data_IF_906936089357
#
_entry.id   IF_906936089357
#
_cell.length_a   1.000
_cell.length_b   1.000
_cell.length_c   1.000
_cell.angle_alpha   90.00
_cell.angle_beta   90.00
_cell.angle_gamma   90.00
#
_symmetry.space_group_name_H-M   'P 1'
#
loop_
_entity.id
_entity.type
_entity.pdbx_description
1 polymer ?
#
# COMPACT_ATOMS: atom_id res chain seq x y z
N UNK A 1 -32.63 -21.07 2.89
CA UNK A 1 -30.75 -21.87 2.89
C UNK A 1 -30.46 -20.79 1.68
N UNK A 2 -30.19 -19.90 2.37
CA UNK A 2 -28.49 -19.45 2.45
C UNK A 2 -27.80 -18.81 0.97
N UNK A 3 -27.76 -17.36 1.55
CA UNK A 3 -26.91 -16.92 -0.29
C UNK A 3 -26.22 -15.83 0.02
N UNK A 4 -25.20 -16.03 1.16
CA UNK A 4 -24.28 -15.05 1.99
C UNK A 4 -23.23 -14.77 0.93
N UNK A 5 -23.35 -14.25 -0.25
CA UNK A 5 -22.75 -13.78 -0.84
C UNK A 5 -22.30 -11.75 -1.20
N UNK A 6 -23.66 -11.03 -1.00
CA UNK A 6 -23.50 -9.38 -1.09
C UNK A 6 -22.66 -9.17 0.15
N UNK A 7 -22.32 -9.42 1.17
CA UNK A 7 -21.85 -8.50 2.39
C UNK A 7 -20.27 -8.05 2.38
N UNK A 8 -19.41 -8.57 1.47
CA UNK A 8 -17.93 -8.42 1.47
C UNK A 8 -17.68 -7.10 0.40
N UNK A 9 -18.55 -7.50 -0.71
CA UNK A 9 -18.07 -6.67 -1.75
C UNK A 9 -18.58 -4.71 -1.28
N UNK A 10 -19.50 -4.39 -0.10
CA UNK A 10 -19.88 -3.24 -0.13
C UNK A 10 -19.03 -2.52 0.57
N UNK A 11 -17.99 -3.36 1.74
CA UNK A 11 -16.77 -2.12 2.03
C UNK A 11 -15.92 -1.90 1.36
N UNK A 12 -15.34 -2.62 0.41
CA UNK A 12 -14.24 -2.37 -0.51
C UNK A 12 -14.58 -0.80 -0.84
N UNK A 13 -15.88 -1.20 -1.88
CA UNK A 13 -16.49 0.30 -2.37
C UNK A 13 -17.06 1.11 -1.75
N UNK A 14 -17.42 1.17 -0.40
CA UNK A 14 -17.33 1.87 0.72
C UNK A 14 -16.11 2.16 1.24
N UNK A 15 -14.59 1.88 1.19
CA UNK A 15 -14.10 2.54 2.06
C UNK A 15 -13.00 3.28 0.62
N UNK A 16 -13.32 2.27 -0.65
CA UNK A 16 -12.77 3.17 -1.60
C UNK A 16 -13.30 4.81 -1.94
N UNK A 17 -15.40 4.75 -1.69
CA UNK A 17 -15.86 6.26 -1.70
C UNK A 17 -15.97 6.52 -0.82
N UNK A 18 -15.43 6.35 0.80
CA UNK A 18 -15.49 7.46 1.83
C UNK A 18 -14.33 7.87 2.24
N UNK A 19 -12.96 7.15 1.69
CA UNK A 19 -11.71 7.69 2.14
C UNK A 19 -11.07 8.93 1.31
N UNK A 20 -10.69 9.91 2.16
CA UNK A 20 -9.89 10.85 1.65
C UNK A 20 -8.52 11.02 1.50
N UNK A 21 -8.10 10.48 0.21
CA UNK A 21 -6.82 11.38 -0.25
C UNK A 21 -5.81 12.54 0.77
N UNK A 22 -5.08 12.07 1.19
CA UNK A 22 -4.26 12.50 2.08
C UNK A 22 -2.85 12.67 1.62
N UNK A 23 -2.38 11.76 0.90
CA UNK A 23 -0.77 12.34 0.13
C UNK A 23 -0.61 10.75 0.10
N UNK A 24 1.25 10.56 -0.10
CA UNK A 24 1.86 9.38 -0.97
C UNK A 24 3.12 9.40 -0.14
N UNK A 25 3.69 8.09 -0.08
CA UNK A 25 4.94 7.95 1.06
C UNK A 25 5.73 6.46 0.53
N UNK A 26 6.66 6.34 1.02
CA UNK A 26 7.39 4.95 0.90
C UNK A 26 6.92 4.36 1.98
N UNK A 27 6.50 3.07 2.23
CA UNK A 27 6.44 2.41 3.65
C UNK A 27 7.11 0.98 2.99
N UNK A 28 7.47 0.25 4.49
CA UNK A 28 8.42 -1.08 4.18
C UNK A 28 7.19 -2.08 3.49
N UNK A 29 7.63 -2.92 3.23
CA UNK A 29 6.95 -3.90 2.08
C UNK A 29 5.80 -4.82 2.86
N UNK A 30 7.44 -4.86 4.45
CA UNK A 30 6.46 -6.11 5.65
C UNK A 30 5.66 -5.39 6.19
N UNK A 31 5.23 -4.23 6.23
CA UNK A 31 4.45 -3.53 6.98
C UNK A 31 2.78 -3.51 5.98
N UNK A 32 2.84 -3.89 5.19
CA UNK A 32 1.84 -3.75 3.89
C UNK A 32 0.95 -4.87 4.39
N UNK A 33 0.02 -5.31 4.66
CA UNK A 33 -1.24 -6.18 4.60
C UNK A 33 -2.20 -6.33 3.50
N UNK A 34 -3.15 -6.81 3.13
CA UNK A 34 -3.97 -7.46 2.48
C UNK A 34 -5.05 -8.10 2.88
N UNK A 35 -6.08 -7.93 4.12
CA UNK A 35 -7.21 -8.83 4.30
C UNK A 35 -7.86 -8.83 3.49
N UNK A 36 -8.24 -7.74 2.67
CA UNK A 36 -9.38 -7.97 1.77
C UNK A 36 -8.99 -8.48 0.23
N UNK A 37 -7.76 -8.98 -0.12
CA UNK A 37 -7.45 -9.42 -1.37
C UNK A 37 -7.60 -10.90 -1.47
N UNK A 38 -7.81 -11.51 -2.91
CA UNK A 38 -7.98 -12.71 -3.29
C UNK A 38 -6.29 -13.54 -2.69
N UNK A 39 -7.22 -14.72 -2.99
CA UNK A 39 -5.51 -15.97 -2.74
C UNK A 39 -4.78 -14.77 -3.79
N UNK A 40 -3.18 -15.22 -3.38
CA UNK A 40 -2.20 -15.02 -4.09
C UNK A 40 -2.49 -16.09 -5.60
N UNK A 41 -1.73 -15.40 -6.91
CA UNK A 41 -1.70 -16.32 -7.92
C UNK A 41 -0.86 -16.45 -8.26
N UNK A 42 0.27 -17.44 -8.38
CA UNK A 42 1.69 -17.54 -8.49
C UNK A 42 1.96 -17.18 -9.91
N UNK A 43 1.38 -17.76 -11.08
CA UNK A 43 1.36 -17.37 -12.31
C UNK A 43 1.52 -15.73 -12.37
N UNK A 44 0.60 -14.83 -11.94
CA UNK A 44 0.57 -13.22 -11.63
C UNK A 44 1.82 -12.87 -11.04
N UNK A 45 2.38 -13.66 -9.78
CA UNK A 45 3.55 -12.94 -9.26
C UNK A 45 4.72 -12.67 -9.98
N UNK A 46 4.75 -14.16 -10.51
CA UNK A 46 6.09 -14.62 -12.02
C UNK A 46 6.00 -13.63 -12.59
N UNK A 47 5.11 -13.57 -13.43
CA UNK A 47 4.49 -12.50 -14.32
C UNK A 47 5.14 -11.24 -13.99
N UNK A 48 4.95 -10.75 -12.73
CA UNK A 48 5.13 -9.22 -12.16
C UNK A 48 6.93 -9.44 -11.38
N UNK A 49 7.30 -10.46 -10.69
CA UNK A 49 8.50 -10.87 -11.06
C UNK A 49 9.79 -10.52 -12.05
N UNK A 50 9.07 -11.23 -13.59
CA UNK A 50 9.97 -11.10 -14.36
C UNK A 50 9.92 -9.43 -15.29
N UNK A 51 8.54 -8.76 -14.92
CA UNK A 51 8.94 -7.64 -15.22
C UNK A 51 9.31 -6.49 -14.53
N UNK A 52 9.63 -6.68 -13.09
CA UNK A 52 10.22 -6.15 -12.49
C UNK A 52 12.29 -6.36 -12.62
N UNK A 53 12.67 -7.24 -12.65
CA UNK A 53 13.43 -7.84 -13.40
C UNK A 53 14.14 -6.96 -14.91
N UNK A 54 12.96 -6.66 -16.02
CA UNK A 54 12.87 -6.12 -16.93
C UNK A 54 13.41 -5.31 -17.00
N UNK A 55 14.21 -4.40 -18.61
CA UNK A 55 14.83 -3.30 -18.84
C UNK A 55 13.60 -2.39 -18.62
N UNK A 56 11.90 -2.40 -18.98
CA UNK A 56 11.33 -1.76 -19.48
C UNK A 56 10.44 -1.68 -18.46
N UNK A 57 10.71 -1.44 -16.78
CA UNK A 57 10.83 -0.39 -15.90
C UNK A 57 8.98 -0.73 -15.09
N UNK A 58 8.88 -1.27 -14.28
CA UNK A 58 8.18 -1.08 -13.24
C UNK A 58 8.48 -0.64 -12.11
N UNK A 59 8.25 1.29 -11.76
CA UNK A 59 9.02 1.83 -10.79
C UNK A 59 7.66 1.98 -9.89
N UNK A 60 8.15 1.65 -8.90
CA UNK A 60 7.06 2.13 -7.50
C UNK A 60 6.30 3.20 -7.61
N UNK A 61 6.82 4.54 -8.03
CA UNK A 61 6.30 5.68 -7.97
C UNK A 61 5.48 6.08 -9.34
N UNK A 62 5.35 5.37 -10.09
CA UNK A 62 4.66 5.15 -11.18
C UNK A 62 2.99 5.11 -10.68
N UNK A 63 1.81 5.93 -11.66
CA UNK A 63 0.50 5.83 -10.78
C UNK A 63 -0.33 4.88 -10.70
N UNK A 64 -0.13 3.78 -11.95
CA UNK A 64 -0.38 2.63 -11.92
C UNK A 64 0.21 1.35 -10.93
N UNK A 65 1.13 1.89 -10.47
CA UNK A 65 2.25 0.51 -9.84
C UNK A 65 2.35 1.39 -8.01
N UNK A 66 1.55 2.41 -7.70
CA UNK A 66 1.55 2.62 -6.26
C UNK A 66 0.11 1.85 -6.21
N UNK A 67 0.32 1.43 -4.71
CA UNK A 67 -0.57 0.76 -3.49
C UNK A 67 -1.45 1.67 -2.95
N UNK A 68 -2.75 1.86 -2.63
CA UNK A 68 -3.91 2.82 -1.74
C UNK A 68 -3.53 1.52 -1.02
N UNK A 69 -3.98 2.80 0.32
CA UNK A 69 -3.69 1.70 1.22
C UNK A 69 -4.51 3.46 2.22
N UNK A 70 -5.60 2.38 3.22
CA UNK A 70 -6.22 3.22 4.67
C UNK A 70 -5.37 3.62 5.68
N UNK A 71 -5.43 4.18 6.44
CA UNK A 71 -4.57 4.90 7.70
C UNK A 71 -6.01 5.46 8.34
N UNK A 72 -5.76 4.95 10.08
CA UNK A 72 -6.58 6.01 10.77
C UNK A 72 -5.60 7.43 11.40
N UNK A 73 -5.85 8.24 11.79
CA UNK A 73 -5.61 9.71 12.26
C UNK A 73 -4.86 9.58 13.35
N UNK A 74 -4.53 8.69 14.18
CA UNK A 74 -3.92 8.60 15.16
C UNK A 74 -2.39 7.75 14.61
N UNK A 75 -2.84 6.72 14.17
CA UNK A 75 -1.56 6.00 13.49
C UNK A 75 -0.90 6.58 12.49
N UNK A 76 -1.64 7.63 11.78
CA UNK A 76 -0.83 8.87 11.01
C UNK A 76 -0.39 10.00 11.70
N UNK A 77 -0.61 10.36 12.84
CA UNK A 77 0.01 11.23 13.66
C UNK A 77 1.51 10.81 14.14
N UNK A 78 1.13 9.15 14.71
CA UNK A 78 2.59 8.78 15.28
C UNK A 78 3.81 8.41 14.16
N UNK A 79 2.94 7.98 13.26
CA UNK A 79 4.30 7.81 11.95
C UNK A 79 4.54 9.18 11.46
N UNK A 80 4.00 9.83 11.51
CA UNK A 80 4.68 11.52 10.88
C UNK A 80 5.46 11.64 11.93
N UNK A 81 5.33 11.61 12.94
CA UNK A 81 5.98 12.29 14.64
C UNK A 81 7.34 11.35 14.37
N UNK A 82 7.05 10.29 14.50
CA UNK A 82 8.14 8.90 14.34
C UNK A 82 9.36 9.14 13.06
N UNK A 83 8.73 9.79 11.92
CA UNK A 83 9.31 10.13 10.66
C UNK A 83 9.96 11.53 10.74
N UNK A 84 9.62 12.71 11.94
CA UNK A 84 9.98 13.72 12.02
C UNK A 84 9.18 14.60 10.52
N UNK A 85 8.03 14.37 9.69
CA UNK A 85 7.48 14.23 8.87
C UNK A 85 5.98 15.09 8.96
N UNK A 86 5.96 16.18 8.51
CA UNK A 86 4.43 17.01 8.32
C UNK A 86 3.65 16.39 7.40
N UNK A 87 2.86 16.54 7.25
CA UNK A 87 1.35 15.68 6.55
C UNK A 87 1.42 16.73 5.13
N UNK A 88 1.93 18.08 5.01
CA UNK A 88 2.48 18.51 3.89
C UNK A 88 3.57 17.96 2.76
N UNK A 89 4.55 17.21 3.71
CA UNK A 89 5.34 16.44 2.89
C UNK A 89 5.00 15.53 2.09
N UNK A 90 3.83 14.64 2.52
CA UNK A 90 3.27 13.87 2.09
C UNK A 90 1.88 13.94 0.42
N UNK A 91 1.54 15.78 0.31
CA UNK A 91 0.90 16.19 -0.24
C UNK A 91 1.91 16.96 -1.48
N UNK A 92 3.29 16.51 -1.16
CA UNK A 92 3.89 17.15 -2.47
C UNK A 92 5.29 16.61 -1.85
N UNK A 93 4.86 15.43 -2.23
CA UNK A 93 6.52 14.59 -2.47
C UNK A 93 7.48 14.80 -3.57
N UNK A 94 8.97 14.82 -2.66
CA UNK A 94 9.64 15.05 -4.13
C UNK A 94 9.81 13.82 -5.07
N UNK A 95 10.98 13.72 -5.98
CA UNK A 95 10.96 12.58 -6.50
C UNK A 95 11.45 11.48 -5.63
N UNK A 96 11.94 11.46 -4.71
CA UNK A 96 12.29 10.62 -4.00
C UNK A 96 11.23 9.80 -3.05
N UNK A 97 9.93 10.42 -2.65
CA UNK A 97 8.98 10.03 -2.04
C UNK A 97 9.29 10.16 -0.46
N UNK A 98 8.73 10.83 0.62
CA UNK A 98 8.75 10.94 1.95
C UNK A 98 8.95 9.47 2.21
N UNK A 99 9.63 9.09 2.92
CA UNK A 99 9.99 7.41 4.14
C UNK A 99 8.98 7.86 5.35
N UNK A 100 8.03 7.07 5.58
CA UNK A 100 6.87 6.95 6.47
C UNK A 100 7.44 5.78 7.26
N UNK A 101 7.83 5.92 8.25
CA UNK A 101 7.86 4.96 9.19
C UNK A 101 6.81 4.78 10.17
N UNK A 102 6.01 3.45 9.80
CA UNK A 102 5.06 2.95 11.07
C UNK A 102 5.62 2.30 12.09
N UNK A 103 4.86 2.34 13.32
CA UNK A 103 5.35 2.33 14.34
C UNK A 103 5.32 0.15 13.69
N UNK A 104 6.23 -0.50 15.04
CA UNK A 104 6.03 -1.83 14.54
C UNK A 104 5.19 -2.91 14.69
N UNK A 105 4.49 -2.29 15.92
CA UNK A 105 3.00 -3.24 15.80
C UNK A 105 2.02 -2.99 15.06
N UNK A 106 1.85 -1.59 13.87
CA UNK A 106 0.74 -1.52 12.75
C UNK A 106 0.97 -2.29 11.61
N UNK A 107 0.04 -2.53 11.01
CA UNK A 107 0.03 -2.92 10.06
C UNK A 107 -1.38 -2.27 9.06
N UNK A 108 -0.57 -1.85 7.98
CA UNK A 108 -1.07 -0.81 7.05
C UNK A 108 -2.08 -1.13 5.79
N UNK A 109 -3.42 -1.30 5.91
CA UNK A 109 -4.70 -1.79 5.16
C UNK A 109 -4.17 -1.41 3.87
N UNK A 110 -4.10 -2.12 2.99
CA UNK A 110 -3.80 -2.29 1.42
C UNK A 110 -5.08 -2.48 1.11
N UNK A 111 -5.73 -1.69 -0.09
CA UNK A 111 -7.03 -2.17 -0.67
C UNK A 111 -6.73 -3.20 -2.04
N UNK A 112 -5.57 -2.85 -2.71
CA UNK A 112 -4.46 -3.75 -3.74
C UNK A 112 -3.72 -3.81 -3.78
N UNK A 113 -3.30 -4.56 -4.46
CA UNK A 113 -1.66 -4.70 -4.76
C UNK A 113 -0.78 -6.02 -3.88
N UNK A 114 -1.57 -6.78 -3.60
CA UNK A 114 -0.70 -7.95 -2.73
C UNK A 114 0.39 -9.09 -4.18
N UNK A 115 -0.27 -9.00 -4.80
CA UNK A 115 0.73 -9.54 -5.82
C UNK A 115 1.50 -9.14 -6.40
N UNK A 116 1.61 -7.77 -6.35
CA UNK A 116 2.78 -6.40 -6.44
C UNK A 116 3.93 -6.70 -5.33
N UNK A 117 3.30 -6.74 -4.23
CA UNK A 117 4.32 -7.02 -3.25
C UNK A 117 4.71 -7.91 -2.53
N UNK A 118 4.01 -9.21 -3.45
CA UNK A 118 4.43 -10.31 -3.13
C UNK A 118 5.51 -10.32 -3.89
N UNK A 119 5.43 -10.10 -5.39
CA UNK A 119 6.46 -10.10 -6.60
C UNK A 119 7.80 -9.20 -6.08
N UNK A 120 7.51 -8.13 -5.58
CA UNK A 120 8.75 -7.16 -4.77
C UNK A 120 9.52 -7.76 -3.79
N UNK A 121 8.87 -8.15 -2.87
CA UNK A 121 9.39 -8.92 -1.90
C UNK A 121 10.76 -10.28 -2.58
N UNK A 122 10.41 -11.04 -3.39
CA UNK A 122 10.57 -12.09 -4.31
C UNK A 122 11.70 -11.54 -4.97
N UNK A 123 11.51 -10.27 -5.62
CA UNK A 123 12.94 -9.85 -6.81
C UNK A 123 13.63 -8.49 -5.43
N UNK A 124 13.21 -8.01 -4.56
CA UNK A 124 14.40 -7.24 -3.98
C UNK A 124 15.50 -7.89 -3.33
N UNK A 125 14.94 -9.19 -2.65
CA UNK A 125 15.84 -9.84 -1.47
C UNK A 125 16.19 -9.43 -0.40
N UNK A 126 15.15 -7.67 -0.18
CA UNK A 126 15.95 -7.75 0.88
C UNK A 126 14.48 -7.05 1.96
N UNK A 127 14.56 -7.48 3.80
CA UNK A 127 13.81 -7.38 4.39
C UNK A 127 13.18 -5.52 4.25
N UNK A 128 14.40 -4.50 3.95
CA UNK A 128 14.38 -2.83 3.60
C UNK A 128 13.79 -2.23 2.22
N UNK A 129 12.45 -3.23 1.98
CA UNK A 129 12.21 -2.88 0.34
C UNK A 129 11.29 -1.66 0.85
N UNK A 130 11.20 -0.89 0.06
CA UNK A 130 10.02 0.01 -0.14
C UNK A 130 9.08 -0.03 -1.14
N UNK A 131 7.55 0.53 -1.27
CA UNK A 131 6.82 0.49 -1.99
C UNK A 131 6.10 1.93 -1.43
N UNK A 132 5.77 2.74 -2.87
CA UNK A 132 5.24 3.67 -2.89
C UNK A 132 3.61 3.71 -2.55
N UNK A 133 3.00 4.59 -1.33
CA UNK A 133 1.29 3.93 -1.18
C UNK A 133 1.18 5.19 -1.32
N UNK A 134 0.13 5.31 -1.73
CA UNK A 134 -1.28 6.65 -1.80
C UNK A 134 -2.11 6.23 -0.86
N UNK A 135 -1.96 7.15 0.12
CA UNK A 135 -2.69 7.27 1.87
C UNK A 135 -3.78 8.19 1.83
N UNK A 136 -5.13 6.84 2.37
CA UNK A 136 -6.34 7.22 2.51
C UNK A 136 -6.63 7.47 3.90
N UNK A 137 -7.26 8.45 4.77
CA UNK A 137 -8.25 8.11 5.93
C UNK A 137 -9.11 7.67 5.84
N UNK A 138 -9.27 6.40 6.70
CA UNK A 138 -10.74 5.59 6.51
C UNK A 138 -11.42 6.88 7.42
N UNK A 139 -12.20 6.45 6.55
CA UNK A 139 -13.89 7.53 7.13
C UNK A 139 -14.20 6.71 8.49
N UNK A 140 -15.22 8.19 9.05
CA UNK A 140 -15.82 8.13 10.28
C UNK A 140 -17.04 7.31 9.84
#
# INVERSE_FOLDING_TARGET
MSGTGFRVASRRIQAEKSAKHIGVARIKLNMLEFPNSRSLDPKNVQRLKNLFRGQRGCKPGDLQNRIPAVVDEATLGEALNASGLTRVALLSPGLDYPRLDLPPVVRLECLRGQHRVQAAKETSGSADTYWVIDLFIAGL
#
